data_IF_129609672916
#
_entry.id   IF_129609672916
#
_cell.length_a   1.000
_cell.length_b   1.000
_cell.length_c   1.000
_cell.angle_alpha   90.00
_cell.angle_beta   90.00
_cell.angle_gamma   90.00
#
_symmetry.space_group_name_H-M   'P 1'
#
loop_
_entity.id
_entity.type
_entity.pdbx_description
1 polymer ?
#
# COMPACT_ATOMS: atom_id res chain seq x y z
N UNK A 1 7.87 -11.53 4.80
CA UNK A 1 7.02 -9.92 5.23
C UNK A 1 5.91 -10.18 4.35
N UNK A 2 4.50 -9.07 5.14
CA UNK A 2 3.09 -9.04 4.50
C UNK A 2 3.27 -7.50 4.35
N UNK A 3 2.65 -7.80 2.86
CA UNK A 3 2.31 -6.52 1.97
C UNK A 3 1.36 -6.44 1.25
N UNK A 4 1.12 -4.84 0.93
CA UNK A 4 0.18 -4.95 -0.38
C UNK A 4 1.13 -4.67 -1.45
N UNK A 5 0.22 -4.95 -2.10
CA UNK A 5 1.20 -5.03 -4.18
C UNK A 5 0.63 -4.21 -5.01
N UNK A 6 1.07 -3.24 -5.58
CA UNK A 6 0.23 -2.30 -6.39
C UNK A 6 1.02 -2.68 -7.87
N UNK A 7 0.44 -3.43 -8.56
CA UNK A 7 1.19 -3.75 -10.06
C UNK A 7 0.02 -3.41 -11.23
N UNK A 8 1.08 -3.24 -12.61
CA UNK A 8 0.06 -3.29 -13.66
C UNK A 8 0.27 -4.30 -14.55
N UNK A 9 -0.17 -4.63 -15.54
CA UNK A 9 -0.46 -5.95 -16.66
C UNK A 9 1.33 -6.08 -16.99
N UNK A 10 2.12 -5.04 -17.00
CA UNK A 10 3.67 -5.62 -17.17
C UNK A 10 4.45 -5.50 -15.97
N UNK A 11 3.75 -6.15 -14.67
CA UNK A 11 4.78 -6.91 -13.92
C UNK A 11 5.00 -5.72 -13.18
N UNK A 12 5.49 -4.51 -13.33
CA UNK A 12 6.17 -3.52 -12.94
C UNK A 12 4.98 -3.12 -11.44
N UNK A 13 6.08 -3.50 -10.30
CA UNK A 13 5.28 -3.86 -8.86
C UNK A 13 6.36 -2.94 -8.00
N UNK A 14 5.08 -2.20 -6.34
CA UNK A 14 5.45 -1.48 -5.70
C UNK A 14 4.91 -1.59 -4.48
N UNK A 15 6.02 -2.65 -3.43
CA UNK A 15 5.22 -3.28 -2.36
C UNK A 15 5.11 -1.65 -0.83
N UNK A 16 4.12 -1.94 -0.46
CA UNK A 16 4.27 -0.98 1.03
C UNK A 16 3.79 -2.36 2.45
N UNK A 17 4.37 -2.22 3.26
CA UNK A 17 4.30 -3.42 4.15
C UNK A 17 2.62 -2.54 4.82
N UNK A 18 2.23 -4.35 4.92
CA UNK A 18 0.70 -4.11 5.68
C UNK A 18 0.33 -3.44 6.92
N UNK A 19 1.28 -3.19 7.83
CA UNK A 19 0.85 -2.30 9.15
C UNK A 19 0.77 -1.16 8.65
N UNK A 20 1.77 -0.47 7.63
CA UNK A 20 1.68 1.25 7.40
C UNK A 20 0.28 1.06 6.26
N UNK A 21 -0.36 0.13 5.34
CA UNK A 21 -1.55 0.43 4.58
C UNK A 21 -2.74 0.02 5.69
N UNK A 22 -2.43 -1.14 6.93
CA UNK A 22 -3.64 -1.16 7.87
C UNK A 22 -3.56 0.28 8.86
N UNK A 23 -3.16 1.10 8.96
CA UNK A 23 -2.97 2.33 9.56
C UNK A 23 -3.65 3.50 8.78
N UNK A 24 -3.34 3.40 7.74
CA UNK A 24 -3.76 4.39 6.38
C UNK A 24 -5.15 3.81 5.79
N UNK A 25 -5.92 2.67 5.97
CA UNK A 25 -6.90 2.40 5.36
C UNK A 25 -8.17 2.73 5.85
N UNK A 26 -8.48 3.38 6.88
CA UNK A 26 -9.67 4.50 6.48
C UNK A 26 -9.06 5.67 5.61
N UNK A 27 -8.74 6.40 5.49
CA UNK A 27 -7.92 7.14 4.34
C UNK A 27 -8.51 6.38 2.73
N UNK A 28 -7.87 5.31 2.36
CA UNK A 28 -8.13 4.96 1.41
C UNK A 28 -9.68 4.56 0.92
N UNK A 29 -10.40 4.55 1.89
CA UNK A 29 -12.01 4.36 1.83
C UNK A 29 -12.75 5.45 0.72
N UNK A 30 -11.62 6.34 0.23
CA UNK A 30 -11.82 7.48 -0.55
C UNK A 30 -12.06 7.41 -1.99
N UNK A 31 -11.60 6.05 -2.51
CA UNK A 31 -11.05 5.29 -3.31
C UNK A 31 -12.71 4.58 -3.83
N UNK A 32 -12.94 4.47 -5.32
CA UNK A 32 -14.00 3.91 -5.60
C UNK A 32 -13.66 2.84 -6.42
N UNK A 33 -13.76 1.60 -5.78
CA UNK A 33 -12.67 0.22 -6.95
C UNK A 33 -13.54 -0.60 -7.04
N UNK A 34 -13.31 -1.50 -7.78
CA UNK A 34 -13.97 -2.65 -7.88
C UNK A 34 -13.10 -4.44 -7.94
N UNK A 35 -13.79 -5.34 -8.06
CA UNK A 35 -12.90 -6.59 -8.46
C UNK A 35 -12.60 -6.77 -9.96
N UNK A 36 -11.84 -7.40 -10.51
CA UNK A 36 -11.75 -7.53 -12.02
C UNK A 36 -12.51 -7.45 -13.11
N UNK A 37 -13.68 -8.28 -12.59
CA UNK A 37 -15.04 -8.36 -12.97
C UNK A 37 -15.92 -7.26 -13.45
N UNK A 38 -15.78 -5.91 -12.39
CA UNK A 38 -16.69 -4.82 -12.12
C UNK A 38 -18.03 -5.26 -11.12
N UNK A 39 -18.07 -6.38 -10.82
CA UNK A 39 -19.95 -6.74 -10.61
C UNK A 39 -19.22 -6.84 -9.02
N UNK A 40 -18.27 -6.54 -8.42
CA UNK A 40 -17.95 -6.22 -6.94
C UNK A 40 -17.25 -4.28 -6.62
N UNK A 41 -18.34 -3.59 -6.63
CA UNK A 41 -17.87 -2.29 -6.22
C UNK A 41 -17.42 -2.43 -4.75
N UNK A 42 -16.38 -1.28 -4.33
CA UNK A 42 -16.06 -1.01 -2.91
C UNK A 42 -15.51 0.46 -2.88
N UNK A 43 -15.52 0.74 -1.73
CA UNK A 43 -15.17 1.85 -1.31
C UNK A 43 -13.22 1.36 -0.62
N UNK A 44 -12.42 1.85 -1.09
CA UNK A 44 -11.06 1.83 -0.85
C UNK A 44 -10.58 0.18 -1.09
N UNK A 45 -9.70 -0.72 -0.27
CA UNK A 45 -9.35 -1.62 -0.81
C UNK A 45 -9.78 -3.24 -0.43
N UNK A 46 -9.84 -3.94 -0.92
CA UNK A 46 -10.49 -5.25 -0.74
C UNK A 46 -9.25 -5.74 0.52
N UNK A 47 -10.24 -6.24 1.43
CA UNK A 47 -9.51 -7.30 2.52
C UNK A 47 -8.87 -8.55 2.34
N UNK A 48 -9.77 -9.09 1.89
CA UNK A 48 -9.57 -10.52 0.83
C UNK A 48 -9.74 -10.08 -0.87
N UNK A 49 -8.50 -11.10 -1.49
CA UNK A 49 -8.53 -10.60 -3.29
C UNK A 49 -8.08 -9.47 -3.66
N UNK A 50 -8.00 -9.41 -4.90
CA UNK A 50 -7.29 -7.86 -5.34
C UNK A 50 -8.43 -7.13 -5.61
N UNK A 51 -8.12 -5.92 -5.35
CA UNK A 51 -8.42 -4.58 -5.94
C UNK A 51 -8.25 -4.33 -7.20
N UNK A 52 -9.15 -3.55 -7.70
CA UNK A 52 -8.95 -2.73 -9.62
C UNK A 52 -9.29 -1.13 -9.02
N UNK A 53 -8.01 -0.83 -9.41
CA UNK A 53 -7.80 0.79 -9.20
C UNK A 53 -7.89 1.74 -10.28
N UNK A 54 -9.23 2.17 -10.98
CA UNK A 54 -9.41 2.90 -12.02
C UNK A 54 -8.74 4.07 -12.71
N UNK A 55 -8.54 4.80 -13.35
CA UNK A 55 -7.86 6.05 -13.87
C UNK A 55 -8.09 7.02 -12.86
N UNK A 56 -9.41 6.87 -12.77
CA UNK A 56 -10.25 8.28 -12.02
C UNK A 56 -9.95 8.25 -10.73
N UNK A 57 -9.43 7.10 -9.91
CA UNK A 57 -8.93 6.91 -8.71
C UNK A 57 -7.54 7.39 -8.61
N UNK A 58 -6.83 7.30 -9.61
CA UNK A 58 -5.20 6.83 -9.38
C UNK A 58 -4.61 8.30 -8.62
N UNK A 59 -5.18 9.29 -9.30
CA UNK A 59 -5.10 10.69 -8.59
C UNK A 59 -5.30 11.18 -7.35
N UNK A 60 -6.42 10.43 -6.81
CA UNK A 60 -7.04 10.31 -5.51
C UNK A 60 -5.84 9.66 -4.67
N UNK A 61 -5.53 8.32 -5.00
CA UNK A 61 -4.76 6.94 -4.24
C UNK A 61 -2.78 7.98 -4.17
N UNK A 62 -2.88 8.78 -5.50
CA UNK A 62 -1.36 9.42 -5.20
C UNK A 62 -1.69 10.58 -4.09
N UNK A 63 -2.35 11.55 -4.16
CA UNK A 63 -2.95 12.40 -2.86
C UNK A 63 -2.71 11.95 -1.48
N UNK A 64 -3.79 11.22 -1.50
CA UNK A 64 -3.77 10.24 0.31
C UNK A 64 -1.95 9.85 0.53
N UNK A 65 -1.38 9.21 -0.82
CA UNK A 65 -0.31 8.34 -0.32
C UNK A 65 0.63 9.53 0.09
N UNK A 66 0.88 11.01 -0.64
CA UNK A 66 1.74 11.99 -0.44
C UNK A 66 1.42 12.61 0.70
N UNK A 67 0.30 12.65 1.40
CA UNK A 67 -0.75 13.11 2.79
C UNK A 67 0.12 12.43 3.35
N UNK A 68 -0.03 11.13 3.54
CA UNK A 68 0.81 10.12 4.53
C UNK A 68 2.44 10.16 4.28
N UNK A 69 2.89 10.57 3.48
CA UNK A 69 4.30 10.36 3.26
C UNK A 69 4.80 11.88 4.24
N UNK A 70 4.08 12.75 3.75
CA UNK A 70 4.75 13.47 4.63
C UNK A 70 4.35 13.59 6.36
N UNK A 71 3.19 12.95 6.91
CA UNK A 71 2.94 12.21 7.97
C UNK A 71 3.90 11.54 8.79
N UNK A 72 4.69 10.93 7.70
CA UNK A 72 5.55 9.84 8.16
C UNK A 72 7.01 10.52 8.14
N UNK A 73 7.28 11.38 7.61
CA UNK A 73 8.37 12.30 7.53
C UNK A 73 9.02 12.88 9.02
N UNK A 74 7.63 13.28 9.42
CA UNK A 74 8.03 14.05 10.93
C UNK A 74 8.49 12.99 12.37
N UNK A 75 8.17 11.65 11.55
CA UNK A 75 8.62 10.28 12.90
C UNK A 75 9.79 10.26 12.92
N UNK A 76 10.11 9.89 14.28
CA UNK A 76 11.03 9.28 14.72
C UNK A 76 12.35 8.62 13.64
N UNK A 77 13.35 8.39 13.63
CA UNK A 77 13.96 7.62 13.13
C UNK A 77 12.94 5.72 12.67
N UNK A 78 13.39 5.09 14.28
CA UNK A 78 12.45 3.55 13.99
C UNK A 78 11.15 4.07 14.87
N UNK A 79 10.18 3.42 14.68
CA UNK A 79 8.77 3.73 15.47
C UNK A 79 8.23 2.70 15.21
N UNK A 80 7.00 2.23 16.32
CA UNK A 80 6.25 1.56 16.39
C UNK A 80 4.47 1.70 15.61
N UNK A 81 3.89 0.91 15.21
CA UNK A 81 2.68 1.20 14.31
C UNK A 81 2.22 0.27 15.36
N UNK A 82 0.95 0.43 15.83
CA UNK A 82 0.07 -0.49 16.67
C UNK A 82 -1.36 -0.70 15.89
N UNK A 83 -1.91 -1.84 15.48
CA UNK A 83 -3.03 -2.14 15.11
C UNK A 83 -4.05 -2.27 16.19
N UNK A 84 -5.02 -2.52 15.50
CA UNK A 84 -6.39 -3.00 16.16
C UNK A 84 -6.20 -4.02 17.14
N UNK A 85 -6.89 -3.79 18.29
CA UNK A 85 -7.47 -4.84 19.08
C UNK A 85 -7.72 -6.14 18.68
N UNK A 86 -6.92 -7.06 18.77
CA UNK A 86 -7.01 -8.48 18.44
C UNK A 86 -7.64 -9.75 19.66
N UNK A 87 -8.69 -9.52 19.92
CA UNK A 87 -9.88 -10.75 21.30
C UNK A 87 -8.65 -12.05 21.16
N UNK A 88 -8.41 -12.49 19.99
CA UNK A 88 -7.95 -13.85 20.02
C UNK A 88 -6.11 -13.38 20.39
N UNK A 89 -5.48 -12.59 20.37
CA UNK A 89 -4.30 -12.27 21.00
C UNK A 89 -4.07 -11.96 21.95
N UNK A 90 -5.53 -11.53 22.59
CA UNK A 90 -5.66 -10.15 23.76
C UNK A 90 -4.62 -9.02 23.78
N UNK A 91 -4.50 -8.50 22.53
CA UNK A 91 -3.85 -7.55 22.49
C UNK A 91 -3.30 -6.88 20.93
N UNK A 92 -3.05 -6.23 20.33
CA UNK A 92 -2.75 -5.32 19.27
C UNK A 92 -1.14 -5.38 18.63
N UNK A 93 -1.49 -6.18 17.27
CA UNK A 93 -0.18 -6.31 16.36
C UNK A 93 -0.04 -5.25 16.05
N UNK A 94 1.77 -5.24 16.05
CA UNK A 94 3.07 -4.41 16.67
C UNK A 94 3.86 -4.27 14.85
N UNK A 95 4.16 -3.36 14.46
CA UNK A 95 5.13 -3.32 13.67
C UNK A 95 5.98 -2.43 13.81
N UNK A 96 7.23 -2.76 13.94
CA UNK A 96 8.66 -2.13 13.95
C UNK A 96 8.96 -1.36 12.31
N UNK A 97 9.11 -0.09 12.62
CA UNK A 97 9.27 0.65 11.30
C UNK A 97 10.59 1.47 11.51
N UNK A 98 11.28 1.43 9.96
CA UNK A 98 12.08 2.64 9.88
C UNK A 98 11.55 3.54 9.21
N UNK A 99 11.97 5.03 9.04
CA UNK A 99 11.45 5.87 8.62
C UNK A 99 11.93 6.25 7.29
N UNK A 100 13.37 6.05 6.87
CA UNK A 100 12.94 5.92 5.40
C UNK A 100 12.47 5.12 4.85
N UNK A 101 12.55 3.49 5.01
CA UNK A 101 11.82 2.60 4.20
C UNK A 101 10.58 2.70 4.20
N UNK A 102 9.70 3.41 5.03
CA UNK A 102 8.75 3.89 5.26
C UNK A 102 8.11 4.70 3.62
N UNK A 103 9.34 6.11 3.52
CA UNK A 103 9.09 7.13 3.04
C UNK A 103 9.86 6.68 1.23
N UNK A 104 10.56 6.08 1.45
CA UNK A 104 10.70 5.09 -0.32
C UNK A 104 10.10 4.30 -0.12
N UNK A 105 9.03 3.71 -0.01
CA UNK A 105 8.01 2.57 -0.01
C UNK A 105 6.47 4.16 -0.57
N UNK A 106 6.52 5.22 -0.02
CA UNK A 106 5.89 5.88 -0.52
C UNK A 106 6.27 6.57 -1.81
N UNK A 107 7.55 7.30 -1.94
CA UNK A 107 7.88 7.65 -2.82
C UNK A 107 7.65 7.21 -4.13
N UNK A 108 7.95 5.71 -4.37
CA UNK A 108 7.87 4.73 -5.58
C UNK A 108 6.62 4.75 -5.39
N UNK A 109 5.56 4.31 -4.86
CA UNK A 109 4.40 4.22 -5.03
C UNK A 109 3.56 5.57 -5.54
N UNK A 110 4.01 6.94 -5.40
CA UNK A 110 3.93 8.24 -6.15
C UNK A 110 4.30 8.17 -7.63
N UNK A 111 5.85 8.23 -7.69
CA UNK A 111 6.27 7.91 -9.34
C UNK A 111 5.48 6.80 -9.57
N UNK A 112 5.36 5.35 -9.17
CA UNK A 112 4.15 4.86 -9.83
C UNK A 112 2.71 5.17 -10.23
N UNK A 113 2.37 6.03 -9.43
CA UNK A 113 0.63 6.40 -9.50
C UNK A 113 1.10 7.63 -10.63
N UNK A 114 2.34 8.07 -10.99
CA UNK A 114 2.19 9.16 -12.12
C UNK A 114 2.68 8.69 -13.45
N UNK A 115 2.95 7.79 -13.25
CA UNK A 115 3.30 6.55 -14.92
C UNK A 115 2.02 6.30 -15.06
N UNK A 116 1.58 5.13 -14.53
CA UNK A 116 0.20 4.88 -14.50
C UNK A 116 -0.95 5.75 -14.77
N UNK A 117 -1.12 6.89 -14.46
CA UNK A 117 -1.67 8.21 -14.83
C UNK A 117 -1.36 8.50 -15.92
N UNK A 118 -0.31 8.73 -16.27
CA UNK A 118 0.23 8.98 -18.09
C UNK A 118 -0.19 8.34 -18.93
N UNK A 119 -0.17 7.03 -18.55
CA UNK A 119 -0.04 5.49 -19.44
C UNK A 119 -1.93 5.51 -19.66
N UNK A 120 -2.52 5.44 -18.61
CA UNK A 120 -4.37 5.80 -18.19
C UNK A 120 -4.62 4.06 -17.91
N UNK A 121 -3.25 3.54 -17.20
CA UNK A 121 -3.50 2.25 -17.12
C UNK A 121 -4.44 1.95 -15.55
N UNK A 122 -4.43 0.80 -15.20
CA UNK A 122 -5.75 0.01 -14.34
C UNK A 122 -4.03 -0.28 -13.46
N UNK A 123 -4.42 -0.25 -11.90
CA UNK A 123 -3.67 -0.73 -10.67
C UNK A 123 -4.39 -2.05 -10.14
N UNK A 124 -3.83 -2.79 -9.96
CA UNK A 124 -4.13 -3.90 -9.41
C UNK A 124 -3.78 -3.79 -8.18
N UNK A 125 -4.14 -3.92 -6.97
CA UNK A 125 -3.72 -4.06 -5.94
C UNK A 125 -4.21 -5.39 -4.82
N UNK A 126 -3.36 -6.21 -4.35
CA UNK A 126 -3.44 -7.41 -3.50
C UNK A 126 -2.66 -7.44 -2.21
N UNK A 127 -3.27 -7.92 -1.42
CA UNK A 127 -2.60 -8.14 -0.26
C UNK A 127 -1.24 -10.09 -0.25
N UNK A 128 -0.03 -9.67 0.25
CA UNK A 128 0.53 -10.89 -0.52
C UNK A 128 1.76 -11.16 0.62
N UNK A 129 1.99 -12.42 0.97
CA UNK A 129 3.45 -12.40 1.83
C UNK A 129 4.55 -12.82 0.48
N UNK A 130 5.28 -12.30 0.88
CA UNK A 130 6.65 -12.12 0.20
C UNK A 130 7.72 -12.82 1.48
N UNK A 131 8.37 -13.43 0.25
CA UNK A 131 9.58 -13.95 1.17
C UNK A 131 10.80 -12.70 1.05
N UNK A 132 11.70 -12.28 1.78
CA UNK A 132 12.51 -11.49 1.91
C UNK A 132 14.28 -12.28 1.28
N UNK A 133 14.19 -12.26 -0.25
CA UNK A 133 15.58 -12.92 -0.73
C UNK A 133 16.68 -12.24 -0.23
N UNK A 134 17.66 -12.86 0.99
CA UNK A 134 18.57 -11.87 1.35
C UNK A 134 19.70 -11.53 -0.59
N UNK A 135 19.21 -9.99 -0.63
CA UNK A 135 20.33 -9.81 -1.39
C UNK A 135 22.02 -9.62 -0.43
N UNK A 136 22.50 -10.42 -0.40
CA UNK A 136 23.74 -11.03 -0.46
C UNK A 136 24.03 -11.62 -1.35
N UNK A 137 25.24 -10.69 -2.30
CA UNK A 137 25.71 -11.14 -3.50
C UNK A 137 25.12 -10.83 -5.08
N UNK A 138 26.06 -9.62 -5.08
CA UNK A 138 26.74 -9.12 -6.41
C UNK A 138 26.84 -7.88 -6.36
N UNK A 139 28.33 -7.76 -5.60
CA UNK A 139 29.12 -6.79 -5.73
C UNK A 139 30.22 -7.39 -6.50
#
# INVERSE_FOLDING_TARGET
MLVYSFETSEKEKVYLNAGVIDIMFDSLKFLKTSDKLKIKKNKGLFFKGSTYIEKENISKLKKIVSSWKGLFSEATQNFVLIGFFNTKIDGCERWNCNKEEVIESFEKLIIFCEKVEKENKIIRCRKLTVKLTDNREER
#
